data_IF_052682242240
#
_entry.id   IF_052682242240
#
_cell.length_a   1.000
_cell.length_b   1.000
_cell.length_c   1.000
_cell.angle_alpha   90.00
_cell.angle_beta   90.00
_cell.angle_gamma   90.00
#
_symmetry.space_group_name_H-M   'P 1'
#
loop_
_entity.id
_entity.type
_entity.pdbx_description
1 polymer ?
#
# COMPACT_ATOMS: atom_id res chain seq x y z
N UNK A 1 -2.32 -18.48 -14.00
CA UNK A 1 -1.44 -17.66 -15.61
C UNK A 1 -0.22 -17.30 -15.03
N UNK A 2 0.30 -18.24 -15.53
CA UNK A 2 1.76 -17.99 -15.72
C UNK A 2 2.04 -16.62 -15.78
N UNK A 3 2.35 -15.90 -14.85
CA UNK A 3 3.30 -14.36 -15.25
C UNK A 3 4.61 -14.76 -16.17
N UNK A 4 4.41 -14.68 -17.12
CA UNK A 4 5.72 -14.37 -17.80
C UNK A 4 6.92 -13.17 -17.43
N UNK A 5 7.88 -14.03 -16.62
CA UNK A 5 8.94 -13.41 -16.03
C UNK A 5 9.95 -12.54 -17.41
N UNK A 6 9.18 -11.67 -17.89
CA UNK A 6 10.27 -10.81 -18.81
C UNK A 6 11.75 -10.07 -18.20
N UNK A 7 12.61 -10.90 -18.46
CA UNK A 7 13.90 -10.51 -17.83
C UNK A 7 14.01 -9.03 -18.36
N UNK A 8 14.68 -8.24 -16.92
CA UNK A 8 14.72 -7.26 -16.96
C UNK A 8 16.27 -7.01 -18.03
N UNK A 9 16.25 -5.61 -18.81
CA UNK A 9 17.12 -5.72 -19.74
C UNK A 9 18.51 -5.16 -19.11
N UNK A 10 19.23 -6.38 -18.93
CA UNK A 10 20.97 -6.52 -18.11
C UNK A 10 21.67 -7.23 -18.99
N UNK A 11 22.97 -6.89 -18.81
CA UNK A 11 23.93 -7.31 -19.56
C UNK A 11 24.23 -8.90 -20.24
N UNK A 12 23.62 -9.81 -18.79
CA UNK A 12 23.02 -11.31 -18.80
C UNK A 12 22.30 -11.13 -19.79
N UNK A 13 21.06 -10.62 -19.58
CA UNK A 13 20.03 -11.04 -20.44
C UNK A 13 20.58 -10.50 -21.57
N UNK A 14 21.66 -10.07 -22.20
CA UNK A 14 22.20 -9.62 -23.66
C UNK A 14 22.74 -10.49 -23.65
N UNK A 15 23.72 -11.23 -23.37
CA UNK A 15 25.25 -12.14 -23.59
C UNK A 15 24.30 -13.49 -23.76
N UNK A 16 23.36 -13.63 -23.28
CA UNK A 16 22.20 -15.35 -23.29
C UNK A 16 21.25 -15.56 -24.42
N UNK A 17 21.53 -14.34 -25.32
CA UNK A 17 20.73 -14.36 -26.80
C UNK A 17 21.42 -15.24 -27.37
N UNK A 18 21.65 -16.63 -27.85
CA UNK A 18 22.02 -17.49 -28.73
C UNK A 18 22.36 -16.99 -30.06
N UNK A 19 21.34 -16.20 -30.30
CA UNK A 19 21.69 -15.70 -31.81
C UNK A 19 22.56 -14.63 -32.27
N UNK A 20 22.74 -13.92 -31.34
CA UNK A 20 23.83 -13.02 -31.28
C UNK A 20 25.53 -13.19 -30.93
N UNK A 21 25.30 -14.54 -30.19
CA UNK A 21 27.15 -15.68 -30.11
C UNK A 21 27.91 -14.83 -28.80
N UNK A 22 27.46 -14.01 -28.34
CA UNK A 22 28.61 -13.03 -27.91
C UNK A 22 29.25 -13.49 -26.38
N UNK A 23 30.54 -13.30 -26.23
CA UNK A 23 31.28 -14.33 -25.37
C UNK A 23 31.62 -13.43 -24.12
N UNK A 24 31.45 -13.49 -22.77
CA UNK A 24 32.16 -12.54 -22.09
C UNK A 24 33.92 -13.25 -21.76
N UNK A 25 34.66 -12.59 -22.05
CA UNK A 25 35.90 -12.59 -21.91
C UNK A 25 36.59 -12.40 -20.83
N UNK A 26 36.80 -13.57 -19.91
CA UNK A 26 36.69 -14.17 -18.53
C UNK A 26 38.52 -13.44 -18.69
N UNK A 27 39.25 -12.71 -18.08
CA UNK A 27 40.42 -12.38 -17.52
C UNK A 27 41.00 -14.11 -16.93
N UNK A 28 42.55 -14.73 -17.50
CA UNK A 28 42.49 -15.94 -16.56
C UNK A 28 42.96 -15.55 -14.90
N UNK A 29 42.51 -14.46 -14.51
CA UNK A 29 43.26 -14.08 -13.42
C UNK A 29 41.44 -12.67 -13.02
N UNK A 30 40.58 -13.36 -12.35
CA UNK A 30 40.06 -12.88 -11.73
C UNK A 30 40.06 -13.11 -10.55
N UNK A 31 40.18 -11.92 -9.34
CA UNK A 31 40.16 -11.60 -7.96
C UNK A 31 39.14 -12.66 -7.42
N UNK A 32 38.77 -13.25 -6.49
CA UNK A 32 37.64 -13.91 -6.11
C UNK A 32 36.98 -13.05 -5.68
N UNK A 33 36.82 -11.96 -5.25
CA UNK A 33 36.13 -10.65 -4.76
C UNK A 33 34.90 -10.03 -5.47
N UNK A 34 35.12 -10.33 -7.28
CA UNK A 34 33.40 -9.83 -7.77
C UNK A 34 32.84 -11.07 -7.71
N UNK A 35 31.62 -10.77 -7.54
CA UNK A 35 30.42 -11.64 -7.66
C UNK A 35 29.89 -11.66 -8.92
N UNK A 36 30.43 -12.70 -9.92
CA UNK A 36 29.93 -12.57 -11.52
C UNK A 36 28.10 -12.61 -11.46
N UNK A 37 27.43 -12.43 -10.43
CA UNK A 37 25.77 -12.33 -10.78
C UNK A 37 26.12 -10.64 -10.28
N UNK A 38 26.57 -10.25 -9.60
CA UNK A 38 26.65 -8.25 -9.80
C UNK A 38 27.37 -7.50 -11.33
N UNK A 39 27.67 -8.66 -11.40
CA UNK A 39 28.48 -8.08 -12.97
C UNK A 39 27.04 -8.13 -14.18
N UNK A 40 26.61 -9.57 -14.23
CA UNK A 40 25.23 -9.79 -15.09
C UNK A 40 24.25 -9.07 -15.18
N UNK A 41 23.80 -8.94 -13.57
CA UNK A 41 23.02 -7.89 -13.55
C UNK A 41 22.70 -6.64 -13.65
N UNK A 42 23.81 -5.90 -14.44
CA UNK A 42 24.24 -4.43 -14.68
C UNK A 42 23.12 -4.15 -15.71
N UNK A 43 22.52 -3.31 -15.47
CA UNK A 43 21.15 -2.81 -16.29
C UNK A 43 22.17 -2.45 -17.61
N UNK A 44 21.09 -2.29 -18.96
CA UNK A 44 21.53 -1.79 -20.53
C UNK A 44 20.56 -1.21 -20.89
N UNK A 45 20.36 0.19 -21.07
CA UNK A 45 19.78 1.08 -21.36
C UNK A 45 19.80 1.82 -22.75
N UNK A 46 21.22 1.28 -23.56
CA UNK A 46 21.10 1.69 -24.98
C UNK A 46 22.19 0.94 -25.20
N UNK A 47 22.84 0.26 -26.58
CA UNK A 47 24.32 0.41 -27.32
C UNK A 47 24.28 1.31 -28.11
N UNK A 48 25.43 1.93 -28.17
CA UNK A 48 26.54 2.76 -29.03
C UNK A 48 27.27 2.05 -29.16
N UNK A 49 27.86 2.28 -30.60
CA UNK A 49 29.10 2.03 -31.18
C UNK A 49 29.92 3.16 -32.05
N UNK A 50 31.12 2.98 -31.16
CA UNK A 50 32.10 3.91 -31.68
C UNK A 50 33.53 3.49 -31.46
N UNK A 51 34.43 4.09 -32.48
CA UNK A 51 35.60 3.59 -32.77
C UNK A 51 36.49 5.47 -32.83
N UNK A 52 35.94 6.03 -31.32
CA UNK A 52 36.19 7.56 -31.38
C UNK A 52 37.54 7.58 -30.30
N UNK A 53 38.61 8.05 -29.90
CA UNK A 53 39.49 7.63 -29.21
C UNK A 53 39.14 8.18 -28.23
N UNK A 54 38.32 9.26 -27.79
CA UNK A 54 37.54 9.17 -26.95
C UNK A 54 36.08 9.24 -27.22
N UNK A 55 35.01 8.38 -27.10
CA UNK A 55 33.58 8.40 -26.91
C UNK A 55 32.92 9.31 -25.83
N UNK A 56 33.41 9.66 -24.74
CA UNK A 56 32.14 9.88 -23.66
C UNK A 56 31.52 11.11 -23.61
N UNK A 57 31.88 12.13 -24.52
CA UNK A 57 30.91 12.76 -24.44
C UNK A 57 29.73 12.76 -25.40
N UNK A 58 29.10 11.37 -25.58
CA UNK A 58 28.13 10.82 -26.61
C UNK A 58 27.46 9.89 -25.91
N UNK A 59 28.38 9.32 -24.82
CA UNK A 59 28.03 8.28 -24.02
C UNK A 59 26.71 8.84 -22.77
N UNK A 60 25.89 8.01 -22.78
CA UNK A 60 25.29 8.34 -21.75
C UNK A 60 25.66 7.08 -20.00
N UNK A 61 25.23 6.89 -19.06
CA UNK A 61 25.52 5.90 -18.07
C UNK A 61 24.49 4.60 -18.53
N UNK A 62 25.05 3.24 -17.82
CA UNK A 62 24.47 2.42 -18.28
C UNK A 62 24.45 1.83 -19.91
N UNK A 63 24.65 2.47 -20.32
CA UNK A 63 25.03 2.38 -22.10
C UNK A 63 26.45 1.09 -22.11
N UNK A 64 26.15 0.20 -23.03
CA UNK A 64 27.29 -0.76 -23.64
C UNK A 64 28.04 0.20 -24.66
N UNK A 65 29.15 0.04 -24.92
CA UNK A 65 29.75 0.49 -25.92
C UNK A 65 30.74 -0.44 -27.20
N UNK A 66 29.79 -0.91 -28.29
CA UNK A 66 30.38 -1.22 -28.87
C UNK A 66 31.83 -0.81 -29.68
N UNK A 67 33.02 -1.45 -30.36
CA UNK A 67 34.30 -0.71 -31.23
C UNK A 67 34.65 -2.09 -32.00
N UNK A 68 34.73 -1.73 -33.32
CA UNK A 68 36.12 -2.78 -33.49
C UNK A 68 37.70 -2.49 -33.44
N UNK A 69 37.94 -1.55 -32.80
CA UNK A 69 39.53 -1.29 -32.06
C UNK A 69 40.14 -0.81 -32.99
N UNK A 70 39.46 0.19 -34.53
CA UNK A 70 40.18 0.89 -35.31
C UNK A 70 41.27 1.93 -34.42
N UNK A 71 40.57 2.54 -33.23
CA UNK A 71 41.24 3.73 -32.80
C UNK A 71 42.97 3.42 -32.32
N UNK A 72 42.83 1.89 -32.00
CA UNK A 72 43.90 1.59 -31.14
C UNK A 72 44.96 0.79 -31.98
N UNK A 73 45.01 1.40 -33.54
CA UNK A 73 46.05 0.74 -33.79
C UNK A 73 47.26 1.44 -33.92
N UNK A 74 47.24 2.98 -33.62
CA UNK A 74 48.47 3.66 -33.33
C UNK A 74 48.83 3.28 -32.01
N UNK A 75 48.22 2.87 -30.72
CA UNK A 75 48.57 2.88 -29.62
C UNK A 75 49.08 1.57 -28.73
N UNK A 76 49.40 0.34 -29.89
CA UNK A 76 49.58 -1.33 -29.17
C UNK A 76 50.74 -0.79 -28.47
N UNK A 77 51.55 -0.07 -28.87
CA UNK A 77 52.78 -0.20 -27.99
C UNK A 77 52.94 0.76 -26.10
N UNK A 78 51.43 1.20 -26.03
CA UNK A 78 51.77 1.38 -24.76
C UNK A 78 50.35 1.22 -24.15
N UNK A 79 50.97 0.65 -22.61
CA UNK A 79 49.51 0.06 -22.39
C UNK A 79 49.14 1.10 -21.27
N UNK A 80 49.35 2.46 -20.82
CA UNK A 80 48.99 3.11 -19.98
C UNK A 80 47.72 3.84 -21.15
N UNK A 81 47.37 3.46 -22.34
CA UNK A 81 46.52 4.24 -23.24
C UNK A 81 45.12 3.59 -23.18
N UNK A 82 45.21 1.91 -23.04
CA UNK A 82 43.69 1.45 -22.47
C UNK A 82 43.51 1.27 -21.16
N UNK A 83 44.13 1.60 -20.44
CA UNK A 83 44.12 2.08 -19.14
C UNK A 83 43.04 3.50 -19.03
N UNK A 84 43.48 4.15 -19.55
CA UNK A 84 43.15 6.01 -19.98
C UNK A 84 41.94 5.87 -20.33
N UNK A 85 41.67 4.92 -21.40
CA UNK A 85 40.70 4.80 -21.97
C UNK A 85 39.42 3.98 -21.44
N UNK A 86 39.87 2.61 -20.52
CA UNK A 86 38.64 1.92 -20.17
C UNK A 86 38.39 3.18 -18.87
N UNK A 87 39.37 3.01 -17.92
CA UNK A 87 39.29 4.42 -17.24
C UNK A 87 38.17 5.48 -17.51
N UNK A 88 38.25 6.46 -18.34
CA UNK A 88 36.93 7.00 -18.86
C UNK A 88 35.83 7.03 -19.17
N UNK A 89 35.92 5.46 -19.83
CA UNK A 89 34.54 4.74 -20.35
C UNK A 89 33.89 4.60 -18.64
N UNK A 90 34.80 3.92 -18.01
CA UNK A 90 33.83 3.66 -16.33
C UNK A 90 33.28 4.47 -15.40
N UNK A 91 34.30 5.93 -15.13
CA UNK A 91 34.24 7.10 -15.00
C UNK A 91 32.78 8.11 -15.47
N UNK A 92 32.43 7.23 -16.70
CA UNK A 92 31.30 7.84 -17.31
C UNK A 92 30.04 7.01 -16.85
N UNK A 93 30.34 5.88 -16.88
CA UNK A 93 29.14 4.78 -15.97
C UNK A 93 28.61 3.84 -17.18
N UNK A 94 29.56 3.51 -18.22
CA UNK A 94 29.45 2.55 -19.15
C UNK A 94 29.37 1.16 -18.38
N UNK A 95 28.45 0.02 -18.95
CA UNK A 95 28.05 -0.61 -18.42
C UNK A 95 28.55 -1.72 -18.79
N UNK A 96 29.07 -2.07 -19.95
CA UNK A 96 30.37 -2.72 -20.49
C UNK A 96 30.72 -2.63 -21.53
N UNK A 97 32.11 -3.15 -22.72
CA UNK A 97 32.77 -2.84 -23.58
C UNK A 97 32.25 -4.12 -24.71
N UNK A 98 32.04 -4.24 -25.78
CA UNK A 98 31.69 -5.45 -26.70
C UNK A 98 32.82 -4.77 -27.65
N UNK A 99 33.81 -5.70 -27.89
CA UNK A 99 34.75 -5.50 -28.57
C UNK A 99 34.57 -6.48 -30.07
N UNK A 100 34.47 -6.20 -31.16
CA UNK A 100 34.02 -6.73 -32.44
C UNK A 100 35.17 -7.07 -32.78
N UNK A 101 35.06 -8.71 -33.08
CA UNK A 101 36.59 -9.27 -33.72
C UNK A 101 36.66 -9.95 -35.50
N UNK A 102 37.55 -10.52 -35.76
CA UNK A 102 37.84 -10.68 -36.90
C UNK A 102 37.32 -9.38 -37.89
N UNK A 103 37.00 -8.54 -37.64
CA UNK A 103 36.91 -6.56 -38.45
C UNK A 103 37.78 -6.51 -39.02
N UNK A 104 38.81 -5.92 -37.88
CA UNK A 104 39.66 -4.81 -37.91
C UNK A 104 40.78 -6.01 -37.33
N UNK A 105 40.78 -6.57 -36.52
CA UNK A 105 41.75 -7.65 -35.77
C UNK A 105 41.34 -8.69 -35.33
N UNK A 106 42.00 -9.68 -35.63
CA UNK A 106 42.09 -11.18 -35.06
C UNK A 106 41.44 -12.09 -34.14
N UNK A 107 41.29 -10.88 -32.97
CA UNK A 107 40.96 -10.85 -31.57
C UNK A 107 41.10 -9.43 -30.23
N UNK A 108 41.06 -9.62 -29.27
CA UNK A 108 40.76 -8.53 -28.57
C UNK A 108 42.45 -8.51 -27.74
N UNK A 109 42.80 -6.85 -28.15
CA UNK A 109 44.09 -6.44 -27.63
C UNK A 109 44.26 -7.24 -25.69
N UNK A 110 45.21 -7.68 -25.95
CA UNK A 110 45.54 -8.23 -24.55
C UNK A 110 45.76 -6.70 -23.51
N UNK A 111 46.29 -5.55 -24.11
CA UNK A 111 46.32 -4.64 -23.18
C UNK A 111 44.75 -3.74 -23.11
N UNK A 112 44.10 -4.10 -23.83
CA UNK A 112 42.32 -3.79 -23.87
C UNK A 112 41.93 -4.78 -22.53
N UNK A 113 41.81 -5.84 -22.67
CA UNK A 113 41.88 -7.11 -21.55
C UNK A 113 41.88 -6.55 -20.57
N UNK A 114 43.35 -6.62 -20.30
CA UNK A 114 44.08 -6.29 -18.92
C UNK A 114 43.33 -4.89 -18.44
N UNK A 115 43.43 -3.87 -19.16
CA UNK A 115 43.08 -2.69 -18.71
C UNK A 115 41.25 -3.01 -18.20
N UNK A 116 40.73 -3.58 -19.23
CA UNK A 116 39.14 -3.74 -18.56
C UNK A 116 39.50 -5.15 -17.10
N UNK A 117 39.48 -5.78 -17.21
CA UNK A 117 39.99 -6.67 -15.67
C UNK A 117 40.30 -5.45 -14.43
N UNK A 118 41.58 -4.56 -14.75
CA UNK A 118 41.79 -3.60 -13.73
C UNK A 118 40.68 -2.66 -13.21
N UNK A 119 40.08 -2.09 -14.06
CA UNK A 119 39.07 -1.32 -14.37
C UNK A 119 37.77 -1.68 -13.89
N UNK A 120 37.40 -3.19 -13.53
CA UNK A 120 36.06 -3.87 -13.51
C UNK A 120 35.26 -3.82 -14.40
N UNK A 121 35.60 -3.26 -15.69
CA UNK A 121 34.38 -3.08 -16.85
C UNK A 121 34.24 -4.15 -17.75
N UNK A 122 32.68 -5.24 -17.85
CA UNK A 122 33.12 -5.84 -18.32
C UNK A 122 33.06 -6.26 -19.72
N UNK A 123 33.97 -6.75 -20.39
CA UNK A 123 34.42 -6.77 -21.74
C UNK A 123 33.94 -8.14 -21.94
N UNK A 124 33.45 -7.92 -23.47
CA UNK A 124 32.81 -9.44 -24.43
C UNK A 124 32.93 -8.82 -25.47
N UNK A 125 33.11 -10.33 -26.55
CA UNK A 125 33.48 -10.51 -28.00
C UNK A 125 32.01 -10.24 -28.64
N UNK A 126 32.19 -9.79 -29.25
CA UNK A 126 31.09 -9.45 -30.97
C UNK A 126 31.73 -10.26 -31.98
N UNK A 127 31.33 -11.65 -32.36
CA UNK A 127 31.89 -12.19 -33.59
C UNK A 127 31.93 -11.44 -35.07
N UNK A 128 32.33 -11.82 -35.75
CA UNK A 128 32.07 -10.69 -37.14
C UNK A 128 30.94 -10.90 -37.77
N UNK A 129 30.25 -12.31 -37.65
CA UNK A 129 28.82 -12.42 -38.10
C UNK A 129 27.87 -12.01 -37.33
N UNK A 130 28.05 -11.44 -36.53
CA UNK A 130 27.29 -9.99 -35.52
C UNK A 130 27.54 -9.06 -35.42
N UNK A 131 26.42 -8.08 -36.18
CA UNK A 131 26.31 -6.53 -36.84
C UNK A 131 25.98 -5.89 -35.48
N UNK A 132 26.87 -4.88 -35.01
CA UNK A 132 26.32 -3.80 -34.41
C UNK A 132 25.08 -3.91 -34.23
N UNK A 133 24.56 -3.75 -35.48
CA UNK A 133 22.92 -3.15 -35.23
C UNK A 133 21.75 -4.10 -34.64
N UNK A 134 22.42 -5.72 -34.87
CA UNK A 134 21.56 -6.91 -34.32
C UNK A 134 21.77 -6.68 -32.80
N UNK A 135 22.73 -6.75 -32.13
CA UNK A 135 22.63 -6.30 -30.91
C UNK A 135 22.30 -4.84 -30.33
N UNK A 136 22.11 -3.48 -31.12
CA UNK A 136 21.59 -2.59 -30.40
C UNK A 136 20.38 -3.14 -30.28
N UNK A 137 19.45 -3.79 -31.42
CA UNK A 137 17.88 -4.21 -31.89
C UNK A 137 17.48 -5.27 -30.89
N UNK A 138 18.57 -5.88 -30.25
CA UNK A 138 18.26 -7.14 -29.55
C UNK A 138 17.73 -6.68 -27.82
N UNK A 139 18.84 -5.00 -27.36
CA UNK A 139 18.62 -4.74 -26.35
C UNK A 139 17.47 -3.64 -26.85
N UNK A 140 17.26 -3.06 -27.43
CA UNK A 140 15.81 -2.18 -27.75
C UNK A 140 14.61 -3.68 -27.22
N UNK A 141 14.62 -4.30 -28.36
CA UNK A 141 13.26 -5.32 -28.31
C UNK A 141 13.24 -5.60 -26.58
N UNK A 142 14.24 -5.67 -25.71
CA UNK A 142 14.34 -6.61 -24.67
C UNK A 142 13.34 -4.96 -23.61
N UNK A 143 14.20 -3.66 -23.74
CA UNK A 143 13.65 -3.02 -22.94
C UNK A 143 12.45 -2.55 -23.56
N UNK A 144 11.76 -2.67 -24.75
CA UNK A 144 10.54 -2.20 -25.37
C UNK A 144 9.20 -3.65 -24.92
N UNK A 145 10.22 -4.91 -24.52
CA UNK A 145 9.19 -6.05 -23.64
C UNK A 145 8.71 -5.69 -22.12
N UNK A 146 10.46 -4.88 -21.51
CA UNK A 146 10.44 -5.11 -20.13
C UNK A 146 9.00 -3.88 -20.02
N UNK A 147 9.19 -2.73 -20.81
CA UNK A 147 8.27 -1.45 -20.65
C UNK A 147 6.93 -2.03 -21.12
N UNK A 148 6.76 -2.95 -21.69
CA UNK A 148 5.11 -3.73 -22.31
C UNK A 148 4.91 -4.14 -20.76
N UNK A 149 5.35 -5.00 -20.86
CA UNK A 149 5.09 -5.88 -19.46
C UNK A 149 4.84 -4.90 -18.12
N UNK A 150 5.79 -3.95 -17.92
CA UNK A 150 5.32 -3.38 -16.62
C UNK A 150 3.89 -2.75 -16.72
N UNK A 151 3.56 -1.76 -17.91
CA UNK A 151 2.87 -1.09 -18.08
C UNK A 151 1.08 -2.32 -18.27
N UNK A 152 1.46 -3.56 -18.65
CA UNK A 152 0.72 -4.84 -18.76
C UNK A 152 0.08 -5.03 -17.43
N UNK A 153 1.16 -4.90 -16.48
CA UNK A 153 0.63 -5.14 -14.99
C UNK A 153 0.07 -4.27 -14.45
N UNK A 154 0.62 -2.81 -14.55
CA UNK A 154 -0.57 -1.82 -13.88
C UNK A 154 -1.86 -2.20 -14.31
N UNK A 155 -2.17 -2.24 -15.48
CA UNK A 155 -3.52 -2.33 -16.01
C UNK A 155 -4.38 -3.52 -15.85
N UNK A 156 -3.27 -4.39 -15.00
CA UNK A 156 -3.92 -5.62 -14.57
C UNK A 156 -4.07 -5.66 -13.24
N UNK A 157 -3.15 -4.83 -12.37
CA UNK A 157 -3.32 -4.53 -10.91
C UNK A 157 -4.55 -3.87 -10.70
N UNK A 158 -4.60 -2.84 -11.88
CA UNK A 158 -5.51 -1.49 -11.36
C UNK A 158 -7.30 -2.11 -11.58
N UNK A 159 -7.09 -3.54 -12.57
CA UNK A 159 -8.21 -4.08 -12.80
C UNK A 159 -8.39 -5.11 -11.58
N UNK A 160 -7.67 -5.68 -11.27
CA UNK A 160 -7.65 -6.64 -10.31
C UNK A 160 -8.07 -5.74 -8.15
N UNK A 161 -7.75 -4.78 -8.58
CA UNK A 161 -8.25 -3.55 -7.44
C UNK A 161 -9.37 -3.13 -7.29
N UNK A 162 -10.40 -2.71 -8.84
CA UNK A 162 -11.26 -2.57 -8.97
C UNK A 162 -12.11 -3.38 -8.45
N UNK A 163 -11.81 -4.89 -8.98
CA UNK A 163 -12.84 -5.85 -8.68
C UNK A 163 -13.03 -6.44 -7.24
N UNK A 164 -11.94 -6.22 -6.54
CA UNK A 164 -11.83 -6.32 -5.09
C UNK A 164 -12.53 -5.37 -4.23
N UNK A 165 -12.96 -4.24 -5.01
CA UNK A 165 -13.49 -3.26 -4.32
C UNK A 165 -14.67 -3.23 -3.71
N UNK A 166 -15.30 -4.18 -5.23
CA UNK A 166 -16.83 -4.61 -5.87
C UNK A 166 -16.98 -5.44 -4.49
N UNK A 167 -16.18 -6.24 -3.13
CA UNK A 167 -16.88 -7.39 -2.81
C UNK A 167 -17.11 -6.49 -1.25
N UNK A 168 -18.20 -7.55 -0.80
CA UNK A 168 -19.48 -6.90 0.65
C UNK A 168 -17.72 -5.67 1.57
N UNK A 169 -16.87 -6.31 1.70
CA UNK A 169 -15.31 -5.59 2.17
C UNK A 169 -15.01 -5.03 1.43
N UNK A 170 -15.30 -4.43 0.75
CA UNK A 170 -14.48 -3.64 -0.82
C UNK A 170 -13.20 -3.09 -0.17
N UNK A 171 -13.28 -2.39 0.91
CA UNK A 171 -12.13 -1.65 1.03
C UNK A 171 -10.81 -2.16 1.79
N UNK A 172 -11.37 -3.47 2.67
CA UNK A 172 -10.22 -4.45 3.24
C UNK A 172 -9.60 -4.96 1.87
N UNK A 173 -10.86 -5.73 1.33
CA UNK A 173 -10.06 -6.56 -0.02
C UNK A 173 -9.72 -5.43 -0.81
N UNK A 174 -9.55 -4.68 -0.94
CA UNK A 174 -8.55 -3.34 -1.77
C UNK A 174 -7.27 -3.33 -1.13
N UNK A 175 -7.19 -3.31 -0.03
CA UNK A 175 -6.10 -2.66 0.68
C UNK A 175 -5.25 -4.31 0.25
N UNK A 176 -5.75 -5.25 0.91
CA UNK A 176 -5.35 -6.55 0.82
C UNK A 176 -4.60 -7.07 -1.08
N UNK A 177 -5.51 -6.13 -1.71
CA UNK A 177 -5.27 -6.67 -3.07
C UNK A 177 -4.33 -5.52 -3.38
N UNK A 178 -4.02 -4.47 -3.02
CA UNK A 178 -2.47 -3.45 -3.36
C UNK A 178 -1.58 -4.32 -2.67
N UNK A 179 -1.62 -4.27 -1.17
CA UNK A 179 -0.03 -5.27 -1.07
C UNK A 179 0.05 -6.40 -1.48
N UNK A 180 -0.52 -7.68 -1.90
CA UNK A 180 -0.21 -8.15 -2.99
C UNK A 180 0.35 -8.27 -4.33
N UNK A 181 -0.37 -7.02 -4.70
CA UNK A 181 -0.16 -6.64 -6.33
C UNK A 181 1.57 -5.72 -5.95
N UNK A 182 1.63 -4.88 -5.01
CA UNK A 182 3.12 -4.14 -4.69
C UNK A 182 3.94 -5.62 -3.75
N UNK A 183 3.48 -6.23 -3.24
CA UNK A 183 4.38 -7.37 -2.50
C UNK A 183 4.81 -6.37 -1.33
N UNK A 184 4.46 -5.49 -1.09
CA UNK A 184 4.27 -4.83 0.11
C UNK A 184 3.43 -4.20 1.36
N UNK A 185 3.76 -4.36 2.27
CA UNK A 185 3.01 -3.85 3.63
C UNK A 185 1.70 -2.65 3.49
N UNK A 186 0.54 -2.59 3.94
CA UNK A 186 -0.13 -1.68 3.44
C UNK A 186 -0.92 -1.49 4.67
N UNK A 187 -1.30 -0.52 5.31
CA UNK A 187 -1.92 -0.15 6.65
C UNK A 187 -2.56 0.95 6.00
N UNK A 188 -4.41 0.95 6.62
CA UNK A 188 -5.34 1.99 6.93
C UNK A 188 -5.75 2.77 8.51
N UNK A 189 -5.52 4.02 8.67
CA UNK A 189 -5.40 4.56 10.02
C UNK A 189 -7.02 5.20 9.95
N UNK A 190 -7.68 5.76 10.71
CA UNK A 190 -8.89 6.27 10.83
C UNK A 190 -8.47 7.58 11.38
N UNK A 191 -9.42 8.15 11.17
CA UNK A 191 -9.19 10.01 11.53
C UNK A 191 -8.94 9.88 13.11
N UNK A 192 -9.16 9.11 13.84
CA UNK A 192 -8.23 9.54 15.29
C UNK A 192 -6.67 8.60 15.20
N UNK A 193 -6.32 8.40 14.04
CA UNK A 193 -4.97 7.98 14.12
C UNK A 193 -4.76 6.44 14.16
N UNK A 194 -5.62 5.60 14.57
CA UNK A 194 -5.87 3.94 14.66
C UNK A 194 -5.49 3.74 13.86
N UNK A 195 -4.61 2.12 13.52
CA UNK A 195 -4.65 1.21 12.59
C UNK A 195 -6.25 0.13 12.39
N UNK A 196 -6.61 0.29 11.70
CA UNK A 196 -8.07 0.01 11.34
C UNK A 196 -8.15 -1.70 10.40
N UNK A 197 -6.98 -1.49 9.40
CA UNK A 197 -7.26 -2.61 8.49
C UNK A 197 -5.37 -2.72 8.34
N UNK A 198 -4.75 -3.81 8.04
CA UNK A 198 -3.68 -3.81 7.52
C UNK A 198 -3.42 -5.29 6.54
N UNK A 199 -2.38 -5.50 5.67
CA UNK A 199 -1.90 -6.46 4.64
C UNK A 199 -0.98 -6.61 4.53
N UNK A 200 -0.11 -7.76 4.18
CA UNK A 200 -0.54 -9.12 5.27
C UNK A 200 -0.59 -7.81 6.97
N UNK A 201 -1.58 -9.09 7.48
CA UNK A 201 -2.02 -9.30 8.85
C UNK A 201 -0.44 -9.20 9.61
N UNK A 202 -0.32 -8.12 10.56
CA UNK A 202 1.12 -8.88 11.72
C UNK A 202 2.38 -8.64 10.69
N UNK A 203 2.45 -7.58 9.30
CA UNK A 203 3.57 -7.40 9.05
C UNK A 203 4.49 -6.62 9.32
N UNK A 204 4.31 -6.03 10.16
CA UNK A 204 4.57 -5.03 11.19
C UNK A 204 4.91 -5.07 11.99
N UNK A 205 5.99 -4.70 13.12
CA UNK A 205 6.12 -4.81 14.55
C UNK A 205 5.53 -3.87 15.23
N UNK A 206 5.35 -4.15 16.69
CA UNK A 206 3.90 -3.25 17.48
C UNK A 206 4.83 -1.45 17.56
N UNK A 207 6.32 -1.13 17.53
CA UNK A 207 7.01 -0.08 17.65
C UNK A 207 6.63 0.59 16.51
N UNK A 208 6.96 -0.42 15.49
CA UNK A 208 6.81 0.67 14.36
C UNK A 208 5.65 1.20 13.33
N UNK A 209 4.92 0.30 14.15
CA UNK A 209 2.95 0.24 14.12
C UNK A 209 2.84 2.01 14.46
N UNK A 210 3.63 1.79 16.18
CA UNK A 210 3.33 3.10 17.14
C UNK A 210 4.36 4.38 16.13
N UNK A 211 4.97 4.14 15.66
CA UNK A 211 5.57 5.03 14.66
C UNK A 211 5.14 5.73 13.81
N UNK A 212 4.40 4.85 13.19
CA UNK A 212 3.45 5.32 12.03
C UNK A 212 2.15 6.04 12.34
N UNK A 213 1.69 5.22 13.16
CA UNK A 213 0.71 5.55 14.48
C UNK A 213 0.71 7.46 14.43
N UNK A 214 1.92 7.97 15.29
CA UNK A 214 2.20 9.32 15.35
C UNK A 214 2.21 10.05 14.28
N UNK A 215 2.48 9.10 13.62
CA UNK A 215 2.97 10.06 11.88
C UNK A 215 1.63 10.40 11.44
N UNK A 216 0.51 9.21 11.50
CA UNK A 216 -0.50 9.34 10.60
C UNK A 216 -1.20 10.76 11.69
N UNK A 217 -1.05 10.86 12.70
CA UNK A 217 -2.18 11.63 13.54
C UNK A 217 -1.98 12.87 13.47
N UNK A 218 -0.04 13.20 13.17
CA UNK A 218 0.62 14.47 12.95
C UNK A 218 0.06 15.66 11.63
N UNK A 219 -0.42 13.95 10.15
CA UNK A 219 -0.50 14.23 9.03
C UNK A 219 -1.81 14.77 9.30
N UNK A 220 -3.11 13.95 9.85
CA UNK A 220 -4.41 14.43 10.01
C UNK A 220 -4.50 15.66 11.03
N UNK A 221 -3.61 16.32 11.50
CA UNK A 221 -4.07 17.77 12.20
C UNK A 221 -3.26 18.61 11.57
N UNK A 222 -3.03 18.61 10.39
CA UNK A 222 -2.98 19.40 9.69
C UNK A 222 -4.34 19.95 8.25
N UNK A 223 -4.97 19.30 8.79
CA UNK A 223 -6.60 19.17 8.03
C UNK A 223 -6.55 19.34 6.67
N UNK A 224 -5.51 19.57 5.66
CA UNK A 224 -5.07 19.40 4.47
C UNK A 224 -4.75 17.88 3.90
N UNK A 225 -5.38 17.64 2.09
CA UNK A 225 -4.80 16.64 1.54
C UNK A 225 -3.26 16.67 1.29
N UNK A 226 -2.52 15.31 2.18
CA UNK A 226 -1.32 15.59 2.04
C UNK A 226 -0.64 14.42 2.22
N UNK A 227 0.32 14.32 1.45
CA UNK A 227 1.12 12.47 1.52
C UNK A 227 2.88 12.93 2.55
N UNK A 228 3.42 12.28 3.24
CA UNK A 228 4.31 12.30 3.92
C UNK A 228 5.74 11.39 3.29
N UNK A 229 6.35 11.15 3.28
CA UNK A 229 7.47 10.47 3.45
C UNK A 229 8.12 10.19 4.76
N UNK A 230 8.04 8.87 5.46
CA UNK A 230 9.08 8.67 6.74
C UNK A 230 9.49 7.64 6.72
N UNK A 231 10.60 7.38 7.55
CA UNK A 231 11.73 6.76 7.60
C UNK A 231 11.25 5.76 8.52
N UNK A 232 11.10 4.52 8.93
CA UNK A 232 10.84 3.58 10.34
C UNK A 232 11.01 2.28 9.77
N UNK A 233 11.78 1.89 10.90
CA UNK A 233 12.53 0.26 10.87
C UNK A 233 14.04 0.15 9.58
N UNK A 234 14.16 1.27 9.51
CA UNK A 234 15.08 1.37 8.04
C UNK A 234 14.47 1.37 7.09
N UNK A 235 12.97 1.45 7.04
CA UNK A 235 12.27 1.38 5.62
C UNK A 235 11.57 2.63 5.37
N UNK A 236 11.34 3.00 4.28
CA UNK A 236 10.54 4.02 3.83
C UNK A 236 9.68 4.07 3.76
N UNK A 237 8.22 4.51 4.38
CA UNK A 237 7.56 4.40 3.98
C UNK A 237 6.18 5.50 3.48
N UNK A 238 5.12 5.98 2.60
CA UNK A 238 4.57 6.86 2.22
C UNK A 238 3.43 6.70 2.91
N UNK A 239 2.82 7.77 3.89
CA UNK A 239 1.39 7.92 4.14
C UNK A 239 0.70 9.38 3.27
N UNK A 240 -0.88 8.91 3.25
CA UNK A 240 -1.12 9.72 2.04
C UNK A 240 -2.67 9.60 2.65
N UNK A 241 -3.17 10.89 2.70
CA UNK A 241 -4.35 11.49 3.28
C UNK A 241 -5.54 10.75 2.46
N UNK A 242 -6.66 9.98 2.98
CA UNK A 242 -7.47 10.12 2.43
C UNK A 242 -8.95 10.72 2.99
N UNK A 243 -9.65 11.26 1.95
CA UNK A 243 -11.24 12.22 1.76
C UNK A 243 -11.04 13.25 0.66
N UNK A 244 -11.71 14.04 1.03
CA UNK A 244 -12.16 15.48 0.07
C UNK A 244 -11.55 16.58 0.57
N UNK A 245 -11.26 17.48 0.11
CA UNK A 245 -10.93 18.77 0.54
C UNK A 245 -11.83 18.94 1.89
N UNK A 246 -11.27 19.71 2.89
CA UNK A 246 -11.60 20.18 4.08
C UNK A 246 -12.34 18.79 5.52
N UNK A 247 -12.75 17.63 4.32
CA UNK A 247 -13.02 16.47 5.44
C UNK A 247 -12.20 15.13 4.85
N UNK A 248 -11.02 14.87 5.95
CA UNK A 248 -10.16 13.96 5.94
C UNK A 248 -10.74 12.60 6.73
N UNK A 249 -10.67 11.41 6.23
CA UNK A 249 -11.29 10.38 6.38
C UNK A 249 -10.41 9.16 7.24
N UNK A 250 -9.04 9.48 6.97
CA UNK A 250 -8.43 8.52 7.67
C UNK A 250 -6.99 8.77 6.08
N UNK A 251 -5.80 8.16 6.39
CA UNK A 251 -4.61 7.84 5.92
C UNK A 251 -4.32 6.68 5.49
N UNK A 252 -3.82 6.33 4.40
CA UNK A 252 -3.20 5.26 3.60
C UNK A 252 -1.78 5.04 4.05
N UNK A 253 -0.91 4.46 4.42
CA UNK A 253 0.41 4.28 4.91
C UNK A 253 0.69 2.52 3.96
N UNK A 254 1.75 3.18 3.06
CA UNK A 254 2.56 1.90 2.49
C UNK A 254 3.72 2.47 2.06
N UNK A 255 4.86 1.15 2.54
CA UNK A 255 5.96 0.86 2.26
C UNK A 255 6.12 1.06 0.43
N UNK A 256 7.49 2.22 0.60
CA UNK A 256 7.84 2.20 -0.46
C UNK A 256 9.12 2.09 -1.51
N UNK A 257 9.70 1.07 -0.47
CA UNK A 257 11.30 1.02 -1.20
C UNK A 257 10.46 0.24 -2.33
N UNK A 258 11.83 0.96 -3.47
CA UNK A 258 11.66 0.10 -4.95
C UNK A 258 9.96 0.36 -6.06
N UNK A 259 9.54 1.26 -5.65
CA UNK A 259 8.11 1.75 -6.07
C UNK A 259 8.78 2.21 -7.29
N UNK A 260 8.80 1.86 -8.86
CA UNK A 260 8.16 2.26 -9.79
C UNK A 260 7.43 3.74 -9.96
N UNK A 261 7.59 3.99 -11.23
CA UNK A 261 6.67 4.83 -11.76
C UNK A 261 4.75 4.07 -11.63
N UNK A 262 4.91 2.82 -12.53
CA UNK A 262 3.53 1.95 -12.49
C UNK A 262 3.10 1.76 -11.23
N UNK A 263 4.17 1.13 -10.49
CA UNK A 263 3.23 1.23 -8.95
C UNK A 263 2.47 2.31 -8.42
N UNK A 264 3.34 3.46 -8.75
CA UNK A 264 3.28 4.73 -8.14
C UNK A 264 1.67 5.09 -8.50
N UNK A 265 1.65 4.83 -9.75
CA UNK A 265 0.25 5.20 -10.79
C UNK A 265 -1.00 3.96 -10.25
N UNK A 266 -0.70 3.13 -9.61
CA UNK A 266 -1.71 1.99 -8.95
C UNK A 266 -2.08 2.67 -7.69
N UNK A 267 -0.93 2.97 -6.99
CA UNK A 267 -1.37 3.34 -5.39
C UNK A 267 -2.45 4.30 -5.50
N UNK A 268 -2.00 5.83 -6.04
CA UNK A 268 -2.82 6.84 -6.66
C UNK A 268 -3.95 6.35 -7.14
N UNK A 269 -4.51 5.28 -7.60
CA UNK A 269 -5.90 4.41 -8.30
C UNK A 269 -6.67 4.18 -6.95
N UNK A 270 -5.52 3.66 -5.75
CA UNK A 270 -5.90 3.11 -4.57
C UNK A 270 -6.56 3.72 -3.82
N UNK A 271 -6.00 5.42 -3.76
CA UNK A 271 -6.69 6.17 -3.16
C UNK A 271 -7.50 6.64 -3.09
N UNK A 272 -7.94 6.96 -4.21
CA UNK A 272 -9.35 7.52 -4.87
C UNK A 272 -10.22 6.72 -4.87
N UNK A 273 -9.79 5.37 -5.47
CA UNK A 273 -11.31 4.44 -4.64
C UNK A 273 -11.35 3.91 -3.04
N UNK A 274 -10.40 3.93 -2.05
CA UNK A 274 -10.25 4.32 -0.92
C UNK A 274 -11.11 5.31 -0.27
N UNK A 275 -10.56 6.14 -0.58
CA UNK A 275 -11.41 7.32 -0.37
C UNK A 275 -13.31 7.90 -0.75
N UNK A 276 -13.12 7.19 -1.81
CA UNK A 276 -14.46 7.50 -2.11
C UNK A 276 -15.37 6.02 -1.45
N UNK A 277 -14.45 5.30 -1.10
CA UNK A 277 -15.14 4.28 -0.12
C UNK A 277 -15.70 4.54 0.98
N UNK A 278 -14.41 5.32 1.53
CA UNK A 278 -14.69 5.87 2.99
C UNK A 278 -15.91 6.94 3.08
N UNK A 279 -16.14 7.64 2.21
CA UNK A 279 -17.15 8.71 1.90
C UNK A 279 -18.52 7.97 1.77
N UNK A 280 -18.11 6.94 1.15
CA UNK A 280 -19.77 6.02 0.87
C UNK A 280 -20.39 5.74 2.35
N UNK A 281 -19.57 4.93 2.56
CA UNK A 281 -19.69 4.21 3.87
C UNK A 281 -19.83 5.29 5.44
N UNK A 282 -19.34 6.69 5.62
CA UNK A 282 -19.93 7.59 5.97
C UNK A 282 -21.21 8.24 6.03
N UNK A 283 -21.20 8.33 4.58
CA UNK A 283 -23.07 9.20 4.48
C UNK A 283 -23.96 8.15 4.81
N UNK A 284 -23.44 6.59 4.22
CA UNK A 284 -24.61 5.50 4.83
C UNK A 284 -24.42 5.40 5.80
N UNK A 285 -23.50 5.40 6.78
CA UNK A 285 -23.62 5.20 8.50
C UNK A 285 -24.51 6.25 8.92
N UNK A 286 -24.04 7.63 8.72
CA UNK A 286 -24.85 9.02 8.96
C UNK A 286 -26.60 8.48 8.62
N UNK A 287 -26.85 8.06 7.30
CA UNK A 287 -28.08 7.96 7.55
C UNK A 287 -28.84 7.15 8.08
N UNK A 288 -28.48 5.74 8.07
CA UNK A 288 -28.65 4.71 8.97
C UNK A 288 -28.68 5.60 10.72
N UNK A 289 -27.81 6.17 10.84
CA UNK A 289 -28.16 7.04 11.99
C UNK A 289 -29.18 7.71 12.48
N UNK A 290 -29.23 8.48 11.70
CA UNK A 290 -30.60 9.08 11.58
C UNK A 290 -32.01 8.44 11.13
N UNK A 291 -31.91 7.79 10.42
CA UNK A 291 -33.41 6.82 10.15
C UNK A 291 -33.30 6.01 11.84
N UNK A 292 -32.15 5.27 12.89
CA UNK A 292 -32.79 5.28 14.12
C UNK A 292 -32.57 6.20 14.88
N UNK A 293 -32.42 7.46 14.73
CA UNK A 293 -32.84 8.35 15.98
C UNK A 293 -34.22 8.66 15.46
N UNK A 294 -34.75 8.59 14.11
CA UNK A 294 -36.05 8.76 13.65
C UNK A 294 -37.21 7.29 14.35
N UNK A 295 -36.25 6.52 14.45
CA UNK A 295 -37.30 5.47 14.85
C UNK A 295 -37.49 5.19 16.49
N UNK A 296 -35.98 5.43 17.30
CA UNK A 296 -36.14 6.12 18.73
C UNK A 296 -37.29 7.09 19.07
N UNK A 297 -37.40 8.20 18.44
CA UNK A 297 -38.04 9.47 18.24
C UNK A 297 -39.82 8.61 18.49
N UNK A 298 -39.90 7.88 17.37
CA UNK A 298 -41.46 7.29 17.27
C UNK A 298 -41.46 6.40 18.65
N UNK A 299 -40.47 5.58 19.07
CA UNK A 299 -40.47 4.54 20.13
C UNK A 299 -41.05 5.48 21.53
N UNK A 300 -40.47 6.59 21.94
CA UNK A 300 -40.46 7.42 22.80
C UNK A 300 -41.93 8.47 22.55
N UNK A 301 -42.26 8.63 21.63
CA UNK A 301 -43.79 9.09 21.27
C UNK A 301 -44.54 8.05 21.37
N UNK A 302 -44.93 6.85 21.89
CA UNK A 302 -45.21 5.71 22.03
C UNK A 302 -46.11 5.07 20.63
N UNK A 303 -44.86 5.44 19.29
CA UNK A 303 -45.68 4.83 18.13
C UNK A 303 -44.85 3.77 17.91
N UNK A 304 -44.83 2.55 18.13
CA UNK A 304 -44.35 1.15 18.37
C UNK A 304 -44.85 0.73 16.65
N UNK A 305 -46.15 1.25 16.28
CA UNK A 305 -46.28 0.60 14.89
C UNK A 305 -45.23 1.13 13.83
N UNK A 306 -45.56 2.53 13.65
CA UNK A 306 -44.56 3.07 12.85
C UNK A 306 -43.05 2.63 13.18
N UNK A 307 -41.97 2.65 13.89
CA UNK A 307 -40.84 2.06 14.66
C UNK A 307 -40.91 0.43 14.02
N UNK A 308 -41.27 -0.29 14.74
CA UNK A 308 -41.48 -1.65 14.47
C UNK A 308 -41.27 -1.88 12.59
N UNK A 309 -42.17 -1.01 11.84
CA UNK A 309 -42.51 -1.54 10.25
C UNK A 309 -40.76 -0.50 9.79
N UNK A 310 -40.13 0.50 10.61
CA UNK A 310 -39.18 1.30 9.89
C UNK A 310 -38.46 -0.15 9.72
N UNK A 311 -38.30 -0.54 10.93
CA UNK A 311 -36.95 -1.16 11.87
C UNK A 311 -36.95 -2.65 11.36
N UNK A 312 -38.39 -3.21 10.98
CA UNK A 312 -37.62 -4.43 10.21
C UNK A 312 -37.73 -4.48 8.68
N UNK A 313 -37.97 -3.35 7.93
CA UNK A 313 -37.07 -3.56 6.77
C UNK A 313 -35.51 -3.25 6.86
N UNK A 314 -34.70 -2.48 7.49
CA UNK A 314 -33.38 -2.36 7.54
C UNK A 314 -32.96 -2.74 8.29
N UNK A 315 -33.20 -2.92 9.90
CA UNK A 315 -32.67 -3.99 11.00
C UNK A 315 -32.93 -5.31 11.00
N UNK A 316 -34.33 -5.51 11.28
CA UNK A 316 -34.62 -6.45 11.79
C UNK A 316 -35.72 -5.96 12.69
N UNK A 317 -36.31 -7.09 13.32
CA UNK A 317 -37.43 -6.94 14.37
C UNK A 317 -36.58 -6.00 15.84
N UNK A 318 -37.30 -5.05 16.10
CA UNK A 318 -37.12 -4.78 17.54
C UNK A 318 -37.35 -5.51 18.78
N UNK A 319 -36.25 -5.11 19.96
CA UNK A 319 -36.13 -6.16 21.25
C UNK A 319 -37.76 -6.72 21.37
N UNK A 320 -37.42 -8.01 22.62
CA UNK A 320 -38.90 -8.45 22.45
C UNK A 320 -39.59 -7.91 23.67
N UNK A 321 -40.30 -7.48 24.54
CA UNK A 321 -40.55 -6.61 25.98
C UNK A 321 -41.03 -8.29 26.74
N UNK A 322 -40.74 -7.74 28.03
CA UNK A 322 -39.74 -6.84 28.43
C UNK A 322 -38.40 -6.62 28.13
N UNK A 323 -38.38 -5.18 28.04
CA UNK A 323 -36.69 -4.44 27.65
C UNK A 323 -35.93 -3.85 28.71
N UNK A 324 -35.35 -3.53 28.46
CA UNK A 324 -34.07 -2.67 29.19
C UNK A 324 -33.66 -1.26 28.10
N UNK A 325 -34.34 -0.30 28.44
CA UNK A 325 -33.44 0.81 28.34
C UNK A 325 -31.94 1.60 28.71
N UNK A 326 -30.74 1.46 28.00
CA UNK A 326 -29.31 1.69 28.73
C UNK A 326 -29.10 2.94 28.36
N UNK A 327 -28.48 4.16 28.43
CA UNK A 327 -27.94 5.11 27.77
C UNK A 327 -26.61 5.21 28.90
N UNK A 328 -25.66 5.31 27.04
CA UNK A 328 -24.09 5.48 27.67
C UNK A 328 -23.61 6.68 27.10
N UNK A 329 -22.63 7.51 27.43
CA UNK A 329 -21.91 8.27 26.47
C UNK A 329 -21.19 7.86 25.67
N UNK A 330 -21.60 9.22 24.47
CA UNK A 330 -21.11 9.48 23.53
C UNK A 330 -20.36 9.84 22.68
N UNK A 331 -19.23 10.60 23.64
CA UNK A 331 -17.51 11.19 23.17
C UNK A 331 -17.35 11.07 21.43
N UNK A 332 -17.38 12.47 20.94
CA UNK A 332 -17.19 12.55 19.31
C UNK A 332 -16.25 11.77 19.17
N UNK A 333 -15.01 11.20 20.18
CA UNK A 333 -13.99 11.00 19.39
C UNK A 333 -13.88 9.53 19.52
N UNK A 334 -14.69 8.93 20.27
CA UNK A 334 -15.01 7.38 20.27
C UNK A 334 -16.26 6.71 19.51
N UNK A 335 -16.99 8.02 19.37
CA UNK A 335 -18.63 6.97 18.70
C UNK A 335 -18.17 6.04 17.47
N UNK A 336 -17.72 6.93 16.60
CA UNK A 336 -17.39 5.60 15.27
C UNK A 336 -16.74 4.38 15.76
N UNK A 337 -15.89 4.01 16.23
CA UNK A 337 -15.69 2.73 16.62
C UNK A 337 -16.72 2.06 18.19
N UNK A 338 -17.37 2.76 19.07
CA UNK A 338 -18.24 2.58 18.95
C UNK A 338 -19.48 2.19 18.25
N UNK A 339 -20.20 2.88 17.34
CA UNK A 339 -21.16 2.13 16.62
C UNK A 339 -20.82 1.09 15.33
N UNK A 340 -19.87 1.04 14.98
CA UNK A 340 -19.15 0.07 14.16
C UNK A 340 -19.23 -1.40 15.10
N UNK A 341 -18.94 -1.27 16.28
CA UNK A 341 -18.89 -2.53 17.75
C UNK A 341 -20.24 -2.92 17.67
N UNK A 342 -21.01 -1.96 17.57
CA UNK A 342 -22.77 -2.26 17.96
C UNK A 342 -23.39 -2.71 16.52
N UNK A 343 -23.04 -2.30 15.23
CA UNK A 343 -23.31 -2.39 13.80
C UNK A 343 -23.48 -4.31 13.82
N UNK A 344 -21.91 -4.58 14.13
CA UNK A 344 -21.19 -5.56 13.97
C UNK A 344 -22.45 -6.55 14.91
N UNK A 345 -22.59 -6.33 16.34
CA UNK A 345 -23.74 -6.94 17.37
C UNK A 345 -25.26 -7.18 17.11
N UNK A 346 -25.58 -6.27 15.98
CA UNK A 346 -27.02 -6.14 15.81
C UNK A 346 -27.16 -7.19 14.67
N UNK A 347 -26.36 -7.50 13.79
CA UNK A 347 -26.14 -8.29 12.59
C UNK A 347 -26.31 -10.16 13.35
N UNK A 348 -25.36 -9.93 14.61
CA UNK A 348 -25.26 -11.04 15.28
C UNK A 348 -26.81 -11.94 15.83
N UNK A 349 -27.35 -10.50 16.63
CA UNK A 349 -28.21 -10.46 17.86
C UNK A 349 -29.49 -10.22 16.92
N UNK A 350 -29.85 -10.24 16.24
CA UNK A 350 -30.88 -9.49 15.49
C UNK A 350 -32.06 -10.07 15.79
N UNK A 351 -32.76 -8.71 16.39
CA UNK A 351 -34.14 -8.76 17.36
C UNK A 351 -33.66 -8.71 18.94
N UNK A 352 -32.72 -8.26 19.41
CA UNK A 352 -32.30 -8.38 20.92
C UNK A 352 -31.64 -6.84 21.16
N UNK A 353 -31.13 -6.25 20.39
CA UNK A 353 -30.33 -4.82 20.29
C UNK A 353 -31.13 -3.63 19.41
N UNK A 354 -31.25 -3.05 19.75
CA UNK A 354 -31.39 -1.67 19.14
C UNK A 354 -30.64 -0.74 19.93
N UNK A 355 -30.44 0.22 18.64
CA UNK A 355 -29.57 1.35 19.16
C UNK A 355 -29.80 2.64 18.22
N UNK A 356 -29.53 3.70 19.23
CA UNK A 356 -29.86 5.59 18.36
C UNK A 356 -29.14 6.14 19.33
N UNK A 357 -28.46 7.18 18.31
CA UNK A 357 -27.66 8.44 18.91
C UNK A 357 -29.03 9.48 19.37
N UNK A 358 -29.27 9.96 20.38
CA UNK A 358 -30.28 10.80 20.92
C UNK A 358 -29.50 11.57 21.90
N UNK A 359 -30.26 13.13 21.72
CA UNK A 359 -29.02 14.37 22.57
C UNK A 359 -27.69 14.01 23.44
N UNK A 360 -26.92 14.26 22.17
CA UNK A 360 -25.69 13.60 22.69
C UNK A 360 -25.06 12.03 23.51
N UNK A 361 -26.06 11.59 23.23
CA UNK A 361 -26.08 10.43 24.05
C UNK A 361 -26.13 9.15 22.95
N UNK A 362 -25.92 8.22 23.87
CA UNK A 362 -26.11 6.49 22.90
C UNK A 362 -27.40 6.07 23.83
N UNK A 363 -28.33 5.38 22.96
CA UNK A 363 -29.37 4.50 23.35
C UNK A 363 -29.35 3.20 23.05
N UNK A 364 -29.21 2.76 24.02
CA UNK A 364 -29.81 1.40 23.77
C UNK A 364 -31.06 0.45 24.22
N UNK A 365 -31.74 -0.02 23.26
CA UNK A 365 -32.99 -1.03 23.94
C UNK A 365 -32.58 -2.44 23.69
N UNK A 366 -32.55 -3.23 24.62
CA UNK A 366 -31.68 -4.89 24.89
C UNK A 366 -33.07 -5.64 26.08
N UNK A 367 -32.56 -6.32 25.40
CA UNK A 367 -33.33 -7.25 26.56
C UNK A 367 -32.72 -7.73 27.76
N UNK A 368 -33.49 -8.64 28.54
CA UNK A 368 -32.86 -8.27 29.94
C UNK A 368 -31.39 -9.26 30.06
N UNK A 369 -31.74 -10.21 29.01
CA UNK A 369 -30.37 -11.32 28.55
C UNK A 369 -29.30 -10.80 28.17
N UNK A 370 -29.55 -9.84 27.49
CA UNK A 370 -28.21 -8.77 26.89
C UNK A 370 -27.42 -7.43 28.24
N UNK A 371 -27.90 -7.42 29.07
CA UNK A 371 -27.48 -6.55 30.34
C UNK A 371 -25.83 -6.62 30.25
N UNK A 372 -25.33 -7.52 29.96
CA UNK A 372 -24.26 -7.59 30.48
C UNK A 372 -22.96 -6.98 28.70
N UNK A 373 -23.85 -6.77 27.56
CA UNK A 373 -23.43 -6.21 26.85
C UNK A 373 -23.05 -4.91 27.45
N UNK A 374 -24.01 -3.94 28.03
CA UNK A 374 -24.05 -2.54 28.25
C UNK A 374 -22.71 -2.75 29.65
N UNK A 375 -22.38 -3.53 30.35
CA UNK A 375 -20.95 -3.64 31.14
C UNK A 375 -19.35 -3.74 30.43
N UNK A 376 -20.03 -4.85 29.63
CA UNK A 376 -18.60 -4.88 28.50
C UNK A 376 -18.21 -3.45 27.70
N UNK A 377 -19.09 -2.81 26.85
CA UNK A 377 -19.57 -1.62 26.29
C UNK A 377 -18.63 -0.28 26.90
N UNK A 378 -19.16 -0.43 28.17
CA UNK A 378 -18.59 0.61 29.35
C UNK A 378 -17.21 0.03 30.14
N UNK A 379 -16.68 -1.09 29.77
CA UNK A 379 -15.69 -1.62 30.21
C UNK A 379 -14.27 -1.19 29.12
N UNK A 380 -14.47 -1.59 28.29
CA UNK A 380 -13.85 -1.79 26.70
C UNK A 380 -13.69 -0.21 26.30
N UNK A 381 -14.50 0.91 26.46
CA UNK A 381 -14.55 1.71 25.76
C UNK A 381 -14.52 2.61 26.83
N UNK A 382 -14.47 2.56 28.09
CA UNK A 382 -14.19 3.66 29.33
C UNK A 382 -15.23 4.79 29.56
N UNK A 383 -16.34 3.81 29.22
CA UNK A 383 -17.82 4.89 29.80
C UNK A 383 -18.70 4.63 30.51
N UNK A 384 -19.87 5.69 30.89
CA UNK A 384 -20.28 5.92 32.23
C UNK A 384 -21.76 5.42 31.38
N UNK A 385 -22.88 4.72 31.67
CA UNK A 385 -23.92 3.85 31.51
C UNK A 385 -25.24 4.07 32.69
N UNK A 386 -26.11 4.45 32.73
CA UNK A 386 -27.60 3.76 33.13
C UNK A 386 -28.23 3.22 32.39
N UNK A 387 -29.15 2.27 33.23
CA UNK A 387 -29.95 1.28 33.06
C UNK A 387 -30.79 1.73 33.68
N UNK A 388 -32.63 1.66 32.81
CA UNK A 388 -33.45 1.52 33.69
C UNK A 388 -34.12 -0.11 34.02
N UNK A 389 -35.50 -0.06 34.94
CA UNK A 389 -35.92 -1.06 35.35
C UNK A 389 -36.89 -2.03 33.91
N UNK A 390 -36.76 -3.16 34.06
CA UNK A 390 -37.58 -3.78 32.92
C UNK A 390 -38.65 -2.97 32.06
N UNK A 391 -39.32 -2.53 30.85
CA UNK A 391 -40.57 -2.21 31.04
C UNK A 391 -40.93 -2.73 29.61
N UNK A 392 -42.30 -2.57 29.26
CA UNK A 392 -43.02 -2.69 28.15
C UNK A 392 -42.79 -1.43 26.79
N UNK A 393 -42.69 -1.73 26.04
CA UNK A 393 -42.88 -0.17 24.60
C UNK A 393 -43.77 1.12 25.02
N UNK A 394 -44.59 0.98 25.97
CA UNK A 394 -45.87 1.91 26.46
C UNK A 394 -45.23 2.57 27.00
N UNK A 395 -44.09 2.05 28.00
CA UNK A 395 -43.67 2.75 29.28
C UNK A 395 -42.24 2.97 28.82
N UNK A 396 -41.90 2.88 27.33
CA UNK A 396 -40.26 3.72 26.74
C UNK A 396 -40.10 4.60 27.20
N UNK A 397 -40.41 5.54 27.45
CA UNK A 397 -40.33 7.45 27.43
C UNK A 397 -39.70 6.98 29.08
N UNK A 398 -40.44 6.76 29.85
CA UNK A 398 -39.96 6.51 31.10
C UNK A 398 -38.96 5.50 31.14
N UNK A 399 -38.69 4.36 31.12
CA UNK A 399 -37.63 3.46 31.33
C UNK A 399 -36.36 4.69 30.45
N UNK A 400 -36.40 5.47 29.70
CA UNK A 400 -35.47 6.31 29.33
C UNK A 400 -35.25 7.30 30.21
N UNK A 401 -36.06 7.72 30.76
CA UNK A 401 -35.97 8.72 31.83
C UNK A 401 -35.11 7.87 33.23
N UNK A 402 -35.58 7.22 33.29
CA UNK A 402 -35.02 6.42 34.70
C UNK A 402 -33.35 5.97 33.98
N UNK A 403 -33.06 5.71 32.47
CA UNK A 403 -31.77 5.60 32.50
C UNK A 403 -31.11 6.66 32.67
N UNK A 404 -31.70 7.46 32.40
CA UNK A 404 -31.13 8.81 32.11
C UNK A 404 -30.33 9.45 33.35
N UNK A 405 -31.15 9.10 34.66
CA UNK A 405 -31.04 9.67 36.00
C UNK A 405 -29.77 8.46 36.40
N UNK A 406 -30.00 7.22 36.29
CA UNK A 406 -29.11 6.39 36.52
C UNK A 406 -27.54 6.54 36.05
N UNK A 407 -27.83 6.97 34.38
CA UNK A 407 -26.59 7.63 33.69
C UNK A 407 -26.02 8.63 34.52
N UNK A 408 -26.39 10.04 34.64
CA UNK A 408 -25.83 10.65 35.63
C UNK A 408 -25.21 10.34 37.38
N UNK A 409 -26.00 9.72 38.10
CA UNK A 409 -25.55 9.17 39.01
C UNK A 409 -24.29 8.05 38.83
N UNK A 410 -23.96 7.79 37.59
CA UNK A 410 -22.93 6.83 37.41
C UNK A 410 -21.97 7.85 37.12
N UNK A 411 -21.85 9.08 36.45
CA UNK A 411 -20.94 10.10 36.09
C UNK A 411 -20.46 11.00 37.88
N UNK A 412 -21.04 10.97 38.66
CA UNK A 412 -20.55 11.44 39.57
C UNK A 412 -19.87 10.52 40.83
N UNK A 413 -20.61 9.13 40.85
CA UNK A 413 -20.12 8.13 41.31
C UNK A 413 -18.46 7.07 41.00
N UNK A 414 -18.48 6.01 42.00
CA UNK A 414 -17.38 5.10 41.55
C UNK A 414 -17.25 3.98 40.26
N UNK A 415 -18.76 3.96 40.49
CA UNK A 415 -19.63 2.63 39.43
C UNK A 415 -19.57 3.34 37.89
N UNK A 416 -19.07 2.30 36.90
CA UNK A 416 -19.44 2.81 35.54
C UNK A 416 -20.74 2.91 34.99
N UNK A 417 -21.36 1.83 35.76
CA UNK A 417 -22.35 1.02 35.36
C UNK A 417 -22.96 1.09 36.18
N UNK A 418 -24.66 1.92 36.47
CA UNK A 418 -25.68 2.40 37.36
C UNK A 418 -27.22 1.92 36.93
N UNK A 419 -27.08 0.81 37.75
CA UNK A 419 -28.72 0.63 37.37
C UNK A 419 -29.88 1.60 38.23
N UNK A 420 -31.20 1.85 37.36
CA UNK A 420 -31.83 2.66 38.38
C UNK A 420 -32.88 1.28 39.08
N UNK A 421 -32.87 1.90 40.23
CA UNK A 421 -33.07 1.62 41.58
C UNK A 421 -34.27 2.66 42.50
#
# INVERSE_FOLDING_TARGET
MVVQVVEAATLGALLQREELRLRLHQPDVIPAATNDLDVLDRPVRGVHSSDLLDPTPFLAQDLVLLTTGTQFEPAEANPEFFHDYVRRLRDRGVAALGFGTEVVRDGIPAGLASACAAHELPLFEVPYRTPFIAVARANSEALAAEAYARRSWALSAQRAISLAALRPDGLGATIAELARQLDTWVGLFDTGGTLTREAPRGGQDAASIEQLRASAASLLQRGARAGVSVEVGGRNFSLQTLGRGGSLRGIIALATDGLDQEGRGVVTSVIALASLALEQNDDLARAHGLLRAGVLHSLLSNDKALAARISRQIWGELPVAPLRVAVLDAPATRIGSLVESLELRVDERRGRLFFARHEGTLVLCIEEAELALVEQLSAVHGLHAGVSEPSGYDALAQAHEQARVAWERSREGSARVALFA
#
